data_IF_941232079673
#
_entry.id   IF_941232079673
#
_cell.length_a   1.000
_cell.length_b   1.000
_cell.length_c   1.000
_cell.angle_alpha   90.00
_cell.angle_beta   90.00
_cell.angle_gamma   90.00
#
_symmetry.space_group_name_H-M   'P 1'
#
loop_
_entity.id
_entity.type
_entity.pdbx_description
1 polymer ?
#
# COMPACT_ATOMS: atom_id res chain seq x y z
N UNK A 1 9.67 -15.26 -5.61
CA UNK A 1 9.31 -13.68 -5.26
C UNK A 1 9.50 -13.18 -4.29
N UNK A 2 10.09 -12.02 -4.19
CA UNK A 2 10.58 -11.50 -2.74
C UNK A 2 9.38 -10.13 -2.06
N UNK A 3 9.47 -10.58 -1.30
CA UNK A 3 8.85 -9.31 -0.34
C UNK A 3 9.37 -8.20 0.24
N UNK A 4 9.36 -7.22 0.36
CA UNK A 4 10.00 -6.43 0.53
C UNK A 4 9.09 -4.69 1.25
N UNK A 5 10.05 -4.13 1.80
CA UNK A 5 9.50 -2.89 2.74
C UNK A 5 9.54 -1.80 2.16
N UNK A 6 8.53 -0.91 2.22
CA UNK A 6 9.05 0.57 1.60
C UNK A 6 7.95 1.43 2.71
N UNK A 7 8.21 2.84 2.58
CA UNK A 7 7.48 3.51 3.05
C UNK A 7 6.51 4.37 2.49
N UNK A 8 5.22 3.96 2.97
CA UNK A 8 3.89 4.58 2.43
C UNK A 8 3.44 5.41 2.96
N UNK A 9 2.25 6.29 2.28
CA UNK A 9 1.00 6.78 2.71
C UNK A 9 -0.08 6.24 3.17
N UNK A 10 -0.38 6.49 4.73
CA UNK A 10 -0.93 5.25 4.35
C UNK A 10 -2.73 6.06 5.22
N UNK A 11 -4.07 5.59 3.91
CA UNK A 11 -4.99 6.26 4.02
C UNK A 11 -6.14 6.42 5.72
N UNK A 12 -5.94 5.21 6.77
CA UNK A 12 -6.17 5.19 7.45
C UNK A 12 -6.06 6.10 8.28
N UNK A 13 -4.55 6.25 8.01
CA UNK A 13 -3.63 7.58 9.26
C UNK A 13 -3.48 8.91 8.58
N UNK A 14 -4.90 9.48 7.73
CA UNK A 14 -4.84 10.78 7.37
C UNK A 14 -3.70 11.31 6.50
N UNK A 15 -3.06 10.06 5.99
CA UNK A 15 -2.08 10.16 4.89
C UNK A 15 -0.49 10.05 5.61
N UNK A 16 -0.33 9.90 6.75
CA UNK A 16 0.83 10.16 7.43
C UNK A 16 1.58 8.58 6.78
N UNK A 17 2.83 8.61 6.80
CA UNK A 17 3.88 7.20 6.18
C UNK A 17 4.08 6.91 7.35
N UNK A 18 3.97 5.44 6.83
CA UNK A 18 4.42 4.23 7.64
C UNK A 18 4.91 2.96 6.87
N UNK A 19 5.29 2.05 7.36
CA UNK A 19 6.12 1.58 6.89
C UNK A 19 5.20 -0.24 6.19
N UNK A 20 5.04 -0.19 5.08
CA UNK A 20 4.37 -1.74 4.58
C UNK A 20 5.41 -2.85 3.92
N UNK A 21 4.70 -4.11 3.88
CA UNK A 21 5.42 -4.78 2.93
C UNK A 21 4.94 -5.20 1.86
N UNK A 22 5.77 -5.00 0.64
CA UNK A 22 5.15 -5.33 -1.03
C UNK A 22 5.27 -6.87 -1.12
N UNK A 23 4.20 -7.49 -1.09
CA UNK A 23 3.82 -8.43 -1.34
C UNK A 23 3.99 -9.11 -2.62
N UNK A 24 3.57 -8.13 -3.53
CA UNK A 24 3.10 -8.78 -4.76
C UNK A 24 2.72 -7.48 -5.92
N UNK A 25 3.61 -7.60 -7.09
CA UNK A 25 3.17 -6.51 -7.55
C UNK A 25 1.41 -6.79 -9.24
N UNK A 26 0.40 -6.58 -9.07
CA UNK A 26 -0.62 -7.22 -9.81
C UNK A 26 -1.18 -5.98 -10.95
N UNK A 27 -0.27 -4.84 -11.27
CA UNK A 27 -0.36 -3.68 -12.41
C UNK A 27 0.80 -3.21 -12.47
N UNK A 28 0.51 -2.19 -13.56
CA UNK A 28 1.51 -1.18 -13.56
C UNK A 28 1.88 -0.36 -12.50
N UNK A 29 0.87 0.22 -11.80
CA UNK A 29 1.37 1.07 -10.21
C UNK A 29 0.67 0.20 -9.56
N UNK A 30 0.10 -0.66 -9.81
CA UNK A 30 -0.26 -1.50 -8.29
C UNK A 30 0.13 -2.59 -7.68
N UNK A 31 0.05 -2.63 -6.39
CA UNK A 31 0.60 -3.96 -5.51
C UNK A 31 -0.03 -4.06 -4.52
N UNK A 32 0.27 -5.42 -4.04
CA UNK A 32 -0.18 -6.04 -2.76
C UNK A 32 0.09 -5.78 -1.94
N UNK A 33 -0.23 -5.11 -0.71
CA UNK A 33 1.24 -4.85 0.41
C UNK A 33 0.71 -5.51 1.44
N UNK A 34 1.24 -5.61 2.70
CA UNK A 34 0.72 -5.91 4.00
C UNK A 34 0.96 -4.75 4.99
N UNK A 35 -0.10 -3.88 5.91
CA UNK A 35 0.16 -3.32 6.76
C UNK A 35 -0.21 -3.88 8.19
N UNK A 36 0.29 -4.03 9.27
CA UNK A 36 -0.32 -4.52 10.16
C UNK A 36 -0.83 -5.68 9.90
N UNK A 37 -0.14 -6.81 9.21
CA UNK A 37 -1.31 -7.98 9.18
C UNK A 37 -2.12 -8.11 8.64
N UNK A 38 -2.14 -7.06 7.41
CA UNK A 38 -3.69 -6.58 6.78
C UNK A 38 -2.72 -6.82 5.60
N UNK A 39 -3.76 -7.54 4.62
CA UNK A 39 -3.67 -7.28 3.38
C UNK A 39 -4.24 -5.88 2.85
N UNK A 40 -3.64 -5.08 1.80
CA UNK A 40 -3.98 -3.84 1.56
C UNK A 40 -3.38 -3.43 0.03
N UNK A 41 -4.26 -2.94 -0.73
CA UNK A 41 -4.19 -2.53 -2.03
C UNK A 41 -3.17 -1.28 -1.88
N UNK A 42 -2.04 -0.77 -2.28
CA UNK A 42 -1.46 0.44 -2.68
C UNK A 42 -1.09 0.76 -4.33
N UNK A 43 -1.21 1.79 -4.25
CA UNK A 43 -0.66 2.82 -5.67
C UNK A 43 1.07 3.24 -5.33
N UNK A 44 1.45 3.21 -6.08
CA UNK A 44 2.84 3.74 -6.34
C UNK A 44 2.34 5.12 -7.65
N UNK A 45 2.67 6.61 -6.90
CA UNK A 45 2.58 7.63 -7.50
C UNK A 45 3.85 7.90 -8.17
N UNK A 46 3.62 8.50 -9.01
CA UNK A 46 4.94 8.28 -10.30
C UNK A 46 5.75 9.96 -9.74
N UNK A 47 4.85 10.63 -9.64
CA UNK A 47 4.93 12.12 -9.57
C UNK A 47 5.99 12.10 -8.27
N UNK A 48 5.72 12.29 -6.87
CA UNK A 48 6.65 12.24 -5.62
C UNK A 48 6.89 11.08 -5.66
N UNK A 49 7.18 9.56 -6.62
CA UNK A 49 7.71 8.45 -6.13
C UNK A 49 7.53 8.32 -4.94
N UNK A 50 6.22 7.35 -4.12
CA UNK A 50 5.76 7.51 -2.97
C UNK A 50 4.93 6.80 -3.35
N UNK A 51 4.37 5.24 -2.26
CA UNK A 51 3.91 4.47 -2.14
C UNK A 51 2.32 5.11 -1.43
N UNK A 52 1.10 4.75 -1.56
CA UNK A 52 0.13 5.26 -1.21
C UNK A 52 -0.73 4.15 -0.65
N UNK A 53 -0.90 3.28 0.31
CA UNK A 53 -1.59 2.53 1.20
C UNK A 53 -2.79 2.56 1.02
N UNK A 54 -4.33 1.85 0.49
CA UNK A 54 -5.25 2.61 0.91
C UNK A 54 -5.99 0.96 1.64
N UNK A 55 -5.70 1.28 2.81
CA UNK A 55 -5.94 0.05 3.76
C UNK A 55 -7.36 -0.14 4.23
N UNK A 56 -7.80 1.28 4.30
CA UNK A 56 -9.13 1.74 4.70
C UNK A 56 -10.46 0.71 3.01
N UNK A 57 -9.92 0.80 1.91
CA UNK A 57 -10.71 1.09 0.89
C UNK A 57 -11.69 -0.29 1.04
N UNK A 58 -10.99 -1.03 1.51
CA UNK A 58 -11.31 -2.24 0.87
C UNK A 58 -12.77 -3.21 2.04
N UNK A 59 -12.65 -2.56 3.00
CA UNK A 59 -13.72 -2.18 4.00
C UNK A 59 -15.40 -2.31 3.59
N UNK A 60 -14.99 -1.42 2.57
CA UNK A 60 -16.18 -0.46 1.98
C UNK A 60 -17.13 -2.20 1.08
N UNK A 61 -16.00 -2.48 0.35
CA UNK A 61 -16.38 -3.83 -0.20
C UNK A 61 -17.42 -4.65 0.26
N UNK A 62 -17.86 -4.66 1.69
CA UNK A 62 -18.34 -5.65 2.05
C UNK A 62 -19.95 -5.16 2.11
#
# INVERSE_FOLDING_TARGET
MKEYRVMAHIHSLNGEIAEITVLEKVGDNDYIVDYKGVKCHALFNWFNCTYYADDVYRRSEE
#
